data_IF_350544789015
#
_entry.id   IF_350544789015
#
_cell.length_a   1.000
_cell.length_b   1.000
_cell.length_c   1.000
_cell.angle_alpha   90.00
_cell.angle_beta   90.00
_cell.angle_gamma   90.00
#
_symmetry.space_group_name_H-M   'P 1'
#
loop_
_entity.id
_entity.type
_entity.pdbx_description
1 polymer ?
#
# COMPACT_ATOMS: atom_id res chain seq x y z
N UNK A 1 -7.27 -15.49 17.97
CA UNK A 1 -7.12 -14.65 16.91
C UNK A 1 -6.56 -13.38 16.65
N UNK A 2 -5.20 -13.34 15.93
CA UNK A 2 -4.75 -12.55 15.46
C UNK A 2 -5.55 -11.37 14.84
N UNK A 3 -5.05 -9.90 15.14
CA UNK A 3 -5.66 -8.78 14.45
C UNK A 3 -5.49 -8.88 13.04
N UNK A 4 -4.50 -9.55 11.99
CA UNK A 4 -4.19 -10.08 10.82
C UNK A 4 -5.70 -10.77 10.43
N UNK A 5 -5.72 -11.85 10.94
CA UNK A 5 -6.56 -13.20 10.99
C UNK A 5 -7.94 -12.24 11.23
N UNK A 6 -8.39 -11.68 11.74
CA UNK A 6 -9.76 -10.79 11.76
C UNK A 6 -10.05 -9.72 10.67
N UNK A 7 -8.83 -9.08 10.33
CA UNK A 7 -9.55 -8.09 9.49
C UNK A 7 -8.86 -8.95 7.84
N UNK A 8 -8.26 -9.90 7.68
CA UNK A 8 -8.93 -10.66 6.50
C UNK A 8 -9.91 -11.28 6.50
N UNK A 9 -10.62 -11.76 7.73
CA UNK A 9 -11.92 -12.40 7.91
C UNK A 9 -12.67 -11.26 7.79
N UNK A 10 -12.82 -10.34 8.37
CA UNK A 10 -13.73 -9.19 7.61
C UNK A 10 -14.11 -8.68 6.68
N UNK A 11 -12.39 -7.98 5.69
CA UNK A 11 -12.56 -8.44 4.32
C UNK A 11 -12.94 -9.56 3.55
N UNK A 12 -13.06 -10.82 3.73
CA UNK A 12 -13.76 -11.61 3.39
C UNK A 12 -15.37 -11.79 3.50
N UNK A 13 -15.77 -11.50 4.74
CA UNK A 13 -17.16 -11.04 4.89
C UNK A 13 -17.84 -9.85 4.25
N UNK A 14 -16.90 -8.84 3.75
CA UNK A 14 -17.70 -7.84 3.05
C UNK A 14 -17.06 -6.49 3.25
N UNK A 15 -16.42 -6.06 4.68
CA UNK A 15 -16.48 -5.04 5.24
C UNK A 15 -14.82 -4.25 4.93
N UNK A 16 -15.33 -3.51 4.17
CA UNK A 16 -14.02 -2.92 3.01
C UNK A 16 -13.45 -1.90 3.82
N UNK A 17 -13.41 -1.47 4.65
CA UNK A 17 -13.49 -0.31 5.54
C UNK A 17 -11.86 -0.68 6.47
N UNK A 18 -11.47 -1.90 6.66
CA UNK A 18 -10.52 -2.21 7.20
C UNK A 18 -9.56 -3.06 6.45
N UNK A 19 -8.42 -1.97 6.14
CA UNK A 19 -7.33 -2.63 5.25
C UNK A 19 -6.23 -3.36 6.15
N UNK A 20 -5.64 -4.62 5.79
CA UNK A 20 -4.89 -5.32 6.74
C UNK A 20 -2.93 -5.05 6.19
N UNK A 21 -2.83 -3.96 7.19
CA UNK A 21 -1.76 -3.70 7.15
C UNK A 21 -0.08 -4.89 7.50
N UNK A 22 0.11 -5.29 6.76
CA UNK A 22 1.54 -6.06 6.95
C UNK A 22 2.79 -4.99 6.93
N UNK A 23 4.18 -6.60 7.22
CA UNK A 23 5.14 -5.62 6.91
C UNK A 23 5.44 -5.50 5.36
N UNK A 24 4.67 -5.73 4.40
CA UNK A 24 4.49 -5.32 2.97
C UNK A 24 3.68 -4.24 2.67
N UNK A 25 2.68 -3.95 3.11
CA UNK A 25 2.09 -2.66 3.22
C UNK A 25 2.76 -1.59 3.42
N UNK A 26 3.44 -1.57 4.96
CA UNK A 26 3.74 -0.64 5.96
C UNK A 26 4.92 0.12 5.08
N UNK A 27 5.90 -1.30 4.80
CA UNK A 27 7.11 -0.64 3.67
C UNK A 27 6.95 -0.19 2.31
N UNK A 28 5.85 -0.48 1.72
CA UNK A 28 5.55 0.45 0.90
C UNK A 28 4.91 1.53 0.87
N UNK A 29 4.22 1.51 1.94
CA UNK A 29 3.86 2.83 2.29
C UNK A 29 4.27 4.10 2.58
N UNK A 30 5.59 3.87 3.25
CA UNK A 30 6.89 4.59 4.10
C UNK A 30 7.61 4.67 2.86
N UNK A 31 7.86 3.77 1.82
CA UNK A 31 9.05 3.73 1.00
C UNK A 31 8.54 4.95 -0.13
N UNK A 32 7.08 4.80 -0.71
CA UNK A 32 6.82 5.54 -1.97
C UNK A 32 6.50 7.29 -1.36
N UNK A 33 6.26 7.56 0.29
CA UNK A 33 6.06 8.56 0.41
C UNK A 33 4.22 8.78 0.56
N UNK A 34 3.69 7.62 0.27
CA UNK A 34 2.11 7.97 0.38
C UNK A 34 1.94 8.51 2.24
N UNK A 35 2.38 8.05 3.28
CA UNK A 35 2.23 8.33 4.59
C UNK A 35 2.88 9.97 4.67
N UNK A 36 4.01 10.25 4.51
CA UNK A 36 4.15 11.46 4.91
C UNK A 36 3.39 12.93 3.52
N UNK A 37 2.72 12.10 2.35
CA UNK A 37 1.88 13.24 1.58
C UNK A 37 0.50 12.99 2.36
N UNK A 38 -0.19 11.89 2.81
CA UNK A 38 -1.87 11.68 3.12
C UNK A 38 -1.53 11.55 4.94
N UNK A 39 -0.93 11.56 5.30
CA UNK A 39 -0.68 11.65 7.39
C UNK A 39 -1.38 13.17 7.61
N UNK A 40 -1.80 13.16 8.60
CA UNK A 40 -2.65 14.08 9.36
C UNK A 40 -1.54 14.19 10.52
N UNK A 41 -1.92 15.59 11.18
CA UNK A 41 -0.83 16.16 12.05
C UNK A 41 -0.69 15.19 13.69
N UNK A 42 -1.69 14.07 13.74
CA UNK A 42 -1.39 13.48 14.53
C UNK A 42 -0.47 11.89 14.41
N UNK A 43 -0.81 11.50 13.00
CA UNK A 43 -0.52 10.05 12.65
C UNK A 43 0.70 9.63 13.09
N UNK A 44 0.76 8.31 13.75
CA UNK A 44 2.10 7.76 13.87
C UNK A 44 2.38 6.65 12.68
N UNK A 45 3.69 6.52 12.43
CA UNK A 45 4.12 5.53 11.03
C UNK A 45 4.36 4.16 11.96
N UNK A 46 4.17 3.98 13.10
CA UNK A 46 4.82 2.65 13.92
C UNK A 46 3.04 2.52 13.97
N UNK A 47 2.30 3.03 14.40
CA UNK A 47 0.51 2.42 14.09
C UNK A 47 -0.08 2.07 13.31
N UNK A 48 -0.37 1.03 13.34
CA UNK A 48 -1.15 0.60 12.00
C UNK A 48 -2.34 1.07 11.49
N UNK A 49 -2.74 1.83 12.22
CA UNK A 49 -3.74 2.28 11.88
C UNK A 49 -3.76 3.61 11.41
N UNK A 50 -3.07 4.58 11.78
CA UNK A 50 -2.31 5.96 11.07
C UNK A 50 -1.86 5.29 9.50
N UNK A 51 -1.04 4.21 9.08
CA UNK A 51 -0.83 3.75 8.14
C UNK A 51 -1.67 3.28 7.14
N UNK A 52 -2.77 2.41 7.94
CA UNK A 52 -4.36 2.68 7.38
C UNK A 52 -4.91 3.64 6.52
N UNK A 53 -4.95 4.53 7.61
CA UNK A 53 -6.17 5.66 7.64
C UNK A 53 -4.73 6.65 6.55
N UNK A 54 -3.90 6.76 6.27
CA UNK A 54 -2.99 7.59 5.00
C UNK A 54 -3.62 6.42 3.95
N UNK A 55 -3.41 5.40 4.00
CA UNK A 55 -3.44 4.37 2.55
C UNK A 55 -5.37 4.98 1.93
N UNK A 56 -5.87 5.42 2.85
CA UNK A 56 -7.22 5.41 2.55
C UNK A 56 -7.06 7.18 1.79
N UNK A 57 -6.81 8.09 3.02
CA UNK A 57 -6.76 9.10 2.18
C UNK A 57 -5.88 9.01 1.19
N UNK A 58 -4.82 8.27 0.45
CA UNK A 58 -4.10 7.95 -0.69
C UNK A 58 -5.02 7.55 -1.52
N UNK A 59 -6.08 6.99 -1.62
CA UNK A 59 -7.26 6.07 -2.64
C UNK A 59 -7.92 7.21 -2.84
N UNK A 60 -8.87 7.82 -1.85
CA UNK A 60 -9.79 9.31 -1.94
C UNK A 60 -9.00 10.29 -2.82
N UNK A 61 -7.61 10.73 -2.59
CA UNK A 61 -7.28 11.74 -2.93
C UNK A 61 -6.27 11.64 -4.33
N UNK A 62 -5.83 10.73 -4.56
CA UNK A 62 -4.75 10.11 -5.98
C UNK A 62 -5.80 9.02 -6.74
N UNK A 63 -6.92 8.29 -6.12
CA UNK A 63 -7.16 7.52 -7.41
C UNK A 63 -8.39 7.59 -7.14
N UNK A 64 -9.21 9.32 -6.84
CA UNK A 64 -10.34 9.66 -7.78
C UNK A 64 -10.15 9.67 -9.41
N UNK A 65 -11.69 8.70 -9.68
CA UNK A 65 -11.59 8.59 -11.36
C UNK A 65 -10.86 7.40 -11.99
N UNK A 66 -9.80 6.45 -11.42
CA UNK A 66 -9.31 5.50 -11.24
C UNK A 66 -10.06 4.30 -10.98
N UNK A 67 -10.38 3.22 -12.22
CA UNK A 67 -10.95 2.06 -12.22
C UNK A 67 -10.23 0.66 -12.44
N UNK A 68 -10.45 -0.08 -11.08
CA UNK A 68 -9.89 -1.43 -11.95
C UNK A 68 -11.54 -2.68 -11.89
N UNK A 69 -10.70 -2.94 -13.41
CA UNK A 69 -12.57 -3.22 -14.05
C UNK A 69 -13.60 -2.22 -13.72
N UNK A 70 -14.72 -2.43 -13.05
CA UNK A 70 -15.86 -1.50 -12.64
C UNK A 70 -16.01 -0.78 -11.49
N UNK A 71 -14.51 -0.90 -10.23
CA UNK A 71 -14.21 -0.61 -8.66
C UNK A 71 -14.07 0.51 -9.08
N UNK A 72 -14.18 2.01 -8.29
CA UNK A 72 -13.58 2.73 -8.22
C UNK A 72 -12.49 2.79 -6.72
N UNK A 73 -11.20 3.18 -7.40
CA UNK A 73 -10.27 2.88 -6.47
C UNK A 73 -10.36 3.73 -4.87
N UNK A 74 -10.81 5.05 -5.60
CA UNK A 74 -11.10 6.01 -4.06
C UNK A 74 -11.85 5.39 -3.31
N UNK A 75 -13.09 4.27 -3.53
CA UNK A 75 -14.02 4.14 -2.80
C UNK A 75 -13.50 2.75 -2.33
N UNK A 76 -12.46 1.71 -2.41
CA UNK A 76 -11.80 0.30 -2.24
C UNK A 76 -10.81 0.18 -2.20
N UNK A 77 -10.63 0.63 -1.19
CA UNK A 77 -8.88 0.77 -0.44
C UNK A 77 -8.45 -0.69 -0.30
N UNK A 78 -9.27 -1.68 -0.06
CA UNK A 78 -8.86 -2.55 0.17
C UNK A 78 -8.11 -3.40 -1.51
N UNK A 79 -8.58 -2.86 -2.72
CA UNK A 79 -8.22 -3.56 -3.65
C UNK A 79 -6.60 -2.93 -3.67
N UNK A 80 -6.74 -1.75 -3.21
CA UNK A 80 -5.54 -0.79 -3.37
C UNK A 80 -4.24 -1.78 -2.88
N UNK A 81 -4.37 -2.06 -1.28
CA UNK A 81 -3.90 -3.07 -0.38
C UNK A 81 -3.25 -4.33 -1.09
N UNK A 82 -4.71 -4.85 -2.36
CA UNK A 82 -3.87 -6.05 -2.50
C UNK A 82 -3.30 -6.22 -3.56
N UNK A 83 -3.41 -5.05 -4.63
CA UNK A 83 -2.29 -4.47 -5.69
C UNK A 83 -0.92 -4.37 -4.84
N UNK A 84 -0.60 -3.85 -3.66
CA UNK A 84 0.49 -3.48 -2.85
C UNK A 84 1.15 -4.50 -2.20
N UNK A 85 0.43 -5.58 -2.26
CA UNK A 85 1.08 -7.15 -1.26
C UNK A 85 0.85 -7.69 -2.98
N UNK A 86 0.76 -7.75 -3.82
CA UNK A 86 1.17 -8.97 -4.98
C UNK A 86 2.38 -8.11 -5.18
N UNK A 87 2.94 -6.63 -5.42
CA UNK A 87 3.98 -6.05 -5.66
C UNK A 87 5.05 -6.38 -4.70
N UNK A 88 5.07 -6.41 -3.61
CA UNK A 88 5.62 -6.31 -2.43
C UNK A 88 5.77 -7.90 -1.92
N UNK A 89 4.80 -8.69 -2.11
CA UNK A 89 4.92 -10.03 -1.42
C UNK A 89 6.15 -10.64 -2.24
N UNK A 90 6.82 -11.59 -1.19
CA UNK A 90 7.72 -13.00 -2.12
C UNK A 90 7.29 -14.42 -1.81
N UNK A 91 6.41 -14.32 -2.47
CA UNK A 91 5.23 -16.05 -2.48
C UNK A 91 4.63 -15.67 -3.44
N UNK A 92 4.69 -17.26 -4.54
CA UNK A 92 3.65 -17.06 -5.93
C UNK A 92 2.49 -16.48 -5.38
N UNK A 93 1.53 -16.25 -6.55
CA UNK A 93 1.81 -15.55 -8.16
C UNK A 93 2.27 -14.06 -7.96
N UNK A 94 2.32 -13.43 -6.36
CA UNK A 94 3.13 -12.01 -6.50
C UNK A 94 4.65 -11.90 -6.93
N UNK A 95 5.26 -10.48 -7.43
CA UNK A 95 6.03 -10.33 -8.09
C UNK A 95 7.58 -9.99 -7.57
N UNK A 96 7.60 -9.90 -5.77
CA UNK A 96 8.39 -9.47 -5.19
C UNK A 96 9.04 -8.03 -5.45
N UNK A 97 8.67 -7.04 -6.26
CA UNK A 97 9.51 -5.72 -6.79
C UNK A 97 9.38 -4.72 -5.56
N UNK A 98 8.48 -4.50 -4.79
CA UNK A 98 9.08 -3.43 -3.86
C UNK A 98 9.28 -4.46 -2.40
N UNK A 99 9.84 -5.72 -2.19
CA UNK A 99 10.40 -6.59 -1.56
C UNK A 99 11.18 -6.20 -0.56
N UNK A 100 11.85 -6.75 0.29
CA UNK A 100 12.85 -6.15 1.44
C UNK A 100 14.19 -5.77 0.84
N UNK A 101 14.87 -5.96 0.03
CA UNK A 101 15.18 -5.66 -0.88
C UNK A 101 14.51 -5.20 -2.40
N UNK A 102 14.52 -3.92 -2.48
CA UNK A 102 13.72 -3.34 -3.92
C UNK A 102 14.04 -3.78 -5.06
N UNK A 103 13.55 -4.76 -6.14
CA UNK A 103 13.98 -4.28 -7.50
C UNK A 103 14.61 -2.62 -8.65
N UNK A 104 14.15 -2.25 -7.76
CA UNK A 104 14.43 -0.67 -8.68
C UNK A 104 16.13 -0.26 -8.42
N UNK A 105 16.33 -1.11 -7.52
CA UNK A 105 17.98 -0.18 -7.14
C UNK A 105 19.20 -1.05 -8.29
N UNK A 106 18.50 -2.14 -8.37
CA UNK A 106 19.74 -2.82 -9.91
C UNK A 106 18.73 -2.16 -11.19
N UNK A 107 17.67 -2.36 -11.25
CA UNK A 107 16.72 -1.79 -12.71
C UNK A 107 15.59 -0.80 -12.27
N UNK A 108 15.77 -0.07 -12.96
CA UNK A 108 14.34 1.20 -11.85
C UNK A 108 13.47 0.94 -12.95
N UNK A 109 13.53 0.64 -14.01
CA UNK A 109 12.32 -0.06 -15.36
C UNK A 109 11.24 -0.70 -14.58
N UNK A 110 12.21 -1.77 -13.37
CA UNK A 110 11.44 -3.13 -13.00
C UNK A 110 10.33 -2.17 -11.95
N UNK A 111 10.42 -0.85 -11.89
CA UNK A 111 9.27 -0.56 -10.56
C UNK A 111 8.31 0.52 -11.37
N UNK A 112 7.25 0.30 -11.27
CA UNK A 112 6.43 1.38 -12.36
C UNK A 112 6.21 2.84 -11.23
N UNK A 113 6.84 2.97 -9.82
CA UNK A 113 6.70 3.57 -9.17
C UNK A 113 7.96 4.16 -9.12
N UNK A 114 9.02 3.94 -9.92
CA UNK A 114 10.08 5.45 -9.34
C UNK A 114 10.32 6.59 -9.67
N UNK A 115 8.85 6.89 -10.91
CA UNK A 115 9.04 8.48 -10.71
C UNK A 115 8.59 8.79 -9.67
N UNK A 116 7.42 8.60 -8.59
CA UNK A 116 7.38 9.90 -7.56
C UNK A 116 7.62 8.83 -6.55
N UNK A 117 8.34 7.85 -6.12
CA UNK A 117 8.55 7.22 -4.88
C UNK A 117 9.98 7.96 -4.16
N UNK A 118 9.60 8.47 -3.39
CA UNK A 118 10.50 9.13 -2.26
C UNK A 118 12.10 8.24 -2.32
N UNK A 119 11.74 7.31 -1.58
CA UNK A 119 13.04 5.78 -0.82
C UNK A 119 13.34 5.72 -2.25
N UNK A 120 13.18 5.79 -4.04
CA UNK A 120 13.85 5.77 -4.53
C UNK A 120 14.98 7.29 -5.19
N UNK A 121 13.84 8.16 -5.12
CA UNK A 121 14.17 9.82 -5.75
C UNK A 121 15.49 10.18 -5.01
N UNK A 122 15.88 10.00 -3.38
CA UNK A 122 16.39 10.10 -2.16
C UNK A 122 17.58 9.32 -2.02
N UNK A 123 17.67 8.01 -2.86
CA UNK A 123 18.55 6.96 -2.72
C UNK A 123 19.21 6.65 -3.44
N UNK A 124 19.03 7.83 -4.54
CA UNK A 124 20.33 8.12 -6.08
C UNK A 124 21.09 8.92 -5.71
#
# INVERSE_FOLDING_TARGET
MGEKERDLYLRDVGYLDRIPIDKHEMRFILRTGIYHSCSRDSFDPLEKEDLQNSLKVFCKEYLDGVYFKNLKLSENPTIVDKIIWYHCAKSSPALNVCGSRPKCLKDYQSCPFTGGCLFFQYKK
#
